data_IF_521456030835
#
_entry.id   IF_521456030835
#
_cell.length_a   1.000
_cell.length_b   1.000
_cell.length_c   1.000
_cell.angle_alpha   90.00
_cell.angle_beta   90.00
_cell.angle_gamma   90.00
#
_symmetry.space_group_name_H-M   'P 1'
#
loop_
_entity.id
_entity.type
_entity.pdbx_description
1 polymer ?
#
# COMPACT_ATOMS: atom_id res chain seq x y z
N UNK A 1 12.39 11.29 24.38
CA UNK A 1 11.06 11.11 23.92
C UNK A 1 11.07 9.94 22.43
N UNK A 2 9.98 9.45 22.34
CA UNK A 2 10.74 8.57 21.13
C UNK A 2 9.00 8.97 20.49
N UNK A 3 9.90 9.47 18.69
CA UNK A 3 8.78 9.48 17.74
C UNK A 3 8.89 7.99 16.62
N UNK A 4 7.84 7.97 16.03
CA UNK A 4 7.13 7.12 15.50
C UNK A 4 7.89 7.72 13.90
N UNK A 5 8.98 6.84 13.24
CA UNK A 5 9.01 7.14 12.07
C UNK A 5 8.10 6.84 11.05
N UNK A 6 7.93 7.52 10.21
CA UNK A 6 6.72 7.23 8.83
C UNK A 6 8.11 6.72 7.83
N UNK A 7 7.29 5.17 6.98
CA UNK A 7 7.92 4.92 5.92
C UNK A 7 7.07 5.62 4.94
N UNK A 8 6.99 5.28 3.58
CA UNK A 8 6.78 5.78 2.38
C UNK A 8 6.44 4.37 1.69
N UNK A 9 5.54 3.69 1.21
CA UNK A 9 5.86 2.36 0.49
C UNK A 9 4.76 2.60 -1.06
N UNK A 10 5.70 2.72 -1.97
CA UNK A 10 5.46 2.79 -3.19
C UNK A 10 5.28 1.36 -3.93
N UNK A 11 3.82 1.22 -4.06
CA UNK A 11 3.27 0.21 -4.77
C UNK A 11 2.66 0.31 -6.37
N UNK A 12 2.84 -0.88 -7.01
CA UNK A 12 2.63 -0.76 -8.10
C UNK A 12 1.40 -1.43 -8.83
N UNK A 13 0.64 -1.43 -9.61
CA UNK A 13 -0.59 -2.20 -10.28
C UNK A 13 -0.70 -2.13 -11.42
N UNK A 14 -1.25 -2.86 -12.58
CA UNK A 14 -1.68 -2.48 -13.62
C UNK A 14 -2.67 -1.61 -14.15
N UNK A 15 -2.46 -0.22 -14.87
CA UNK A 15 -3.18 0.79 -14.60
C UNK A 15 -4.33 0.29 -15.61
N UNK A 16 -3.93 -0.88 -16.62
CA UNK A 16 -5.17 -0.32 -17.80
C UNK A 16 -6.55 -1.06 -16.95
N UNK A 17 -6.11 -2.30 -15.79
CA UNK A 17 -7.24 -3.14 -15.45
C UNK A 17 -7.82 -2.72 -13.99
N UNK A 18 -7.33 -1.99 -13.19
CA UNK A 18 -7.37 -1.48 -12.52
C UNK A 18 -7.28 0.16 -11.85
N UNK A 19 -8.69 0.48 -11.82
CA UNK A 19 -8.61 2.16 -11.61
C UNK A 19 -8.06 2.61 -10.41
N UNK A 20 -7.30 3.46 -10.00
CA UNK A 20 -6.99 4.25 -8.76
C UNK A 20 -7.42 3.95 -7.01
N UNK A 21 -8.50 4.32 -7.26
CA UNK A 21 -9.53 4.12 -6.18
C UNK A 21 -9.98 2.71 -6.12
N UNK A 22 -10.36 1.81 -6.91
CA UNK A 22 -10.47 0.18 -6.61
C UNK A 22 -9.12 -0.08 -6.29
N UNK A 23 -8.07 0.24 -6.66
CA UNK A 23 -6.85 -0.23 -6.18
C UNK A 23 -6.77 -0.05 -4.91
N UNK A 24 -6.65 1.45 -4.13
CA UNK A 24 -6.52 1.85 -2.79
C UNK A 24 -7.80 1.29 -1.65
N UNK A 25 -8.95 0.78 -2.39
CA UNK A 25 -10.02 0.31 -1.88
C UNK A 25 -9.80 -1.48 -1.20
N UNK A 26 -9.10 -1.99 -2.57
CA UNK A 26 -8.58 -3.50 -2.13
C UNK A 26 -7.72 -3.19 -0.97
N UNK A 27 -6.37 -2.67 -0.90
CA UNK A 27 -5.47 -2.53 0.27
C UNK A 27 -6.08 -1.86 1.13
N UNK A 28 -7.36 -1.02 1.39
CA UNK A 28 -7.49 -0.36 3.31
C UNK A 28 -8.14 -1.43 3.27
N UNK A 29 -9.05 -2.38 2.21
CA UNK A 29 -10.11 -3.64 2.93
C UNK A 29 -8.88 -4.25 3.65
N UNK A 30 -7.79 -4.80 3.12
CA UNK A 30 -7.00 -5.40 3.66
C UNK A 30 -6.42 -4.95 5.13
N UNK A 31 -6.06 -3.81 4.92
CA UNK A 31 -5.42 -2.75 6.09
C UNK A 31 -6.47 -3.26 7.52
N UNK A 32 -7.94 -2.88 7.09
CA UNK A 32 -8.53 -3.68 8.34
C UNK A 32 -8.89 -4.42 8.88
N UNK A 33 -8.76 -5.46 7.82
CA UNK A 33 -8.94 -7.18 8.19
C UNK A 33 -7.47 -7.44 9.06
N UNK A 34 -6.25 -6.98 8.87
CA UNK A 34 -5.33 -7.07 9.41
C UNK A 34 -4.83 -5.92 10.91
N UNK A 35 -6.11 -5.01 10.89
CA UNK A 35 -5.94 -4.12 11.92
C UNK A 35 -4.61 -3.14 11.94
N UNK A 36 -3.63 -2.58 10.41
CA UNK A 36 -2.82 -2.18 10.24
C UNK A 36 -3.52 -0.80 9.72
N UNK A 37 -2.13 0.24 10.19
CA UNK A 37 -2.30 1.41 10.65
C UNK A 37 -1.43 2.02 9.14
N UNK A 38 -2.51 2.16 8.11
CA UNK A 38 -1.61 3.13 6.64
C UNK A 38 -2.26 3.64 6.20
N UNK A 39 -1.81 4.79 5.58
CA UNK A 39 -2.25 5.81 5.04
C UNK A 39 -1.99 6.11 3.62
N UNK A 40 -3.10 6.33 2.95
CA UNK A 40 -2.94 6.87 1.29
C UNK A 40 -3.05 8.31 1.23
N UNK A 41 -1.08 8.39 0.44
CA UNK A 41 -0.63 9.82 0.37
C UNK A 41 -1.07 9.88 -1.09
N UNK A 42 -0.72 9.29 -2.18
CA UNK A 42 -1.30 9.68 -3.51
C UNK A 42 -1.66 8.63 -3.98
N UNK A 43 -2.71 8.75 -5.17
CA UNK A 43 -3.11 7.58 -6.06
C UNK A 43 -3.22 8.17 -7.67
N UNK A 44 -2.33 7.16 -8.37
CA UNK A 44 -1.86 7.66 -9.40
C UNK A 44 -2.45 6.17 -10.56
N UNK A 45 -2.63 6.50 -11.62
CA UNK A 45 -2.90 5.41 -12.56
C UNK A 45 -1.12 4.64 -12.35
N UNK A 46 -1.21 3.49 -12.08
CA UNK A 46 0.00 2.61 -12.00
C UNK A 46 0.44 2.01 -10.81
N UNK A 47 0.36 3.55 -10.01
CA UNK A 47 1.21 3.58 -8.41
C UNK A 47 0.46 4.12 -7.27
N UNK A 48 0.60 3.86 -6.09
CA UNK A 48 -0.04 4.06 -4.96
C UNK A 48 1.18 4.50 -4.51
N UNK A 49 1.09 5.27 -3.05
CA UNK A 49 2.07 5.85 -2.20
C UNK A 49 1.49 5.68 -0.65
N UNK A 50 1.53 4.67 0.09
CA UNK A 50 0.88 4.66 1.65
C UNK A 50 1.93 5.05 2.25
N UNK A 51 1.93 5.91 3.20
CA UNK A 51 2.86 5.97 4.69
C UNK A 51 1.90 5.34 6.16
N UNK A 52 2.72 4.60 5.99
CA UNK A 52 2.52 3.95 7.62
C UNK A 52 3.97 3.83 8.66
N UNK A 53 3.61 3.61 10.16
CA UNK A 53 4.76 4.09 10.98
C UNK A 53 5.27 3.16 10.80
N UNK A 54 7.21 2.96 10.96
CA UNK A 54 7.85 2.26 11.01
C UNK A 54 7.77 0.41 11.51
N UNK A 55 6.75 0.91 12.23
CA UNK A 55 6.77 -0.35 13.56
C UNK A 55 5.51 -1.25 12.59
N UNK A 56 4.94 -0.81 11.68
CA UNK A 56 4.11 -1.51 10.73
C UNK A 56 4.08 -2.36 9.67
N UNK A 57 5.82 -1.07 9.47
CA UNK A 57 6.05 -1.66 7.67
C UNK A 57 6.32 -3.30 7.45
N UNK A 58 6.71 -4.24 8.34
CA UNK A 58 7.01 -5.42 7.97
C UNK A 58 5.69 -6.33 7.40
N UNK A 59 4.52 -5.94 8.50
CA UNK A 59 3.25 -6.37 8.00
C UNK A 59 2.71 -5.60 7.20
N UNK A 60 2.70 -4.59 6.81
CA UNK A 60 2.12 -3.72 5.61
C UNK A 60 2.75 -4.39 4.30
N UNK A 61 4.35 -4.86 4.43
CA UNK A 61 4.97 -5.36 3.17
C UNK A 61 4.39 -6.45 3.01
N UNK A 62 3.93 -7.06 4.00
CA UNK A 62 3.58 -9.05 3.99
C UNK A 62 2.24 -8.56 3.50
N UNK A 63 1.59 -7.65 3.10
CA UNK A 63 0.10 -7.59 2.50
C UNK A 63 0.03 -7.83 0.68
N UNK A 64 1.58 -7.57 0.72
CA UNK A 64 1.60 -7.50 -1.19
C UNK A 64 2.59 -8.78 -1.62
N UNK A 65 2.17 -9.72 -2.48
CA UNK A 65 1.23 -9.34 -3.67
C UNK A 65 0.09 -9.43 -3.42
N UNK A 66 -0.62 -8.44 -3.20
CA UNK A 66 -2.20 -8.50 -3.29
C UNK A 66 -2.85 -8.59 -4.77
N UNK A 67 -3.25 -10.28 -4.55
CA UNK A 67 -4.05 -10.40 -5.78
C UNK A 67 -5.36 -9.78 -6.28
N UNK A 68 -5.42 -9.30 -6.86
CA UNK A 68 -6.85 -8.84 -7.70
C UNK A 68 -7.64 -10.02 -8.39
N UNK A 69 -8.94 -10.44 -8.37
CA UNK A 69 -9.06 -11.53 -9.62
C UNK A 69 -9.60 -10.79 -10.85
N UNK A 70 -8.73 -11.53 -12.09
CA UNK A 70 -8.69 -11.05 -13.62
C UNK A 70 -7.95 -9.83 -13.35
N UNK A 71 -7.20 -9.08 -12.41
CA UNK A 71 -6.74 -7.63 -12.78
C UNK A 71 -5.31 -7.49 -12.32
N UNK A 72 -4.56 -8.96 -12.14
CA UNK A 72 -3.17 -8.75 -11.55
C UNK A 72 -3.25 -8.13 -10.37
N UNK A 73 -1.86 -7.92 -9.91
CA UNK A 73 -1.77 -7.37 -8.55
C UNK A 73 -1.29 -6.57 -8.33
N UNK A 74 -1.31 -6.02 -6.80
CA UNK A 74 -0.64 -4.69 -6.33
C UNK A 74 0.84 -5.48 -5.56
N UNK A 75 1.28 -4.77 -6.12
CA UNK A 75 3.32 -5.06 -5.55
C UNK A 75 4.02 -3.83 -4.78
N UNK A 76 4.77 -3.99 -4.07
CA UNK A 76 5.65 -3.22 -3.44
C UNK A 76 6.77 -3.08 -4.36
N UNK A 77 6.55 -1.96 -4.73
CA UNK A 77 8.41 -1.46 -5.73
C UNK A 77 9.29 -0.87 -4.96
N UNK A 78 8.85 -0.14 -3.81
CA UNK A 78 9.97 0.72 -3.18
C UNK A 78 9.61 1.45 -1.68
N UNK A 79 10.39 1.50 -1.03
CA UNK A 79 10.34 2.02 0.38
C UNK A 79 11.07 3.03 1.12
N UNK A 80 10.44 4.18 1.28
CA UNK A 80 11.69 5.34 1.69
C UNK A 80 11.19 5.68 3.20
N UNK A 81 12.35 5.97 3.48
CA UNK A 81 12.08 6.53 4.90
C UNK A 81 12.42 8.19 4.65
N UNK A 82 11.62 9.08 5.82
CA UNK A 82 12.35 10.27 5.89
C UNK A 82 12.58 10.66 7.49
#
# INVERSE_FOLDING_TARGET
MKRFRKRYVLLSYPPGLVPPQMAAQEIDGALGAQALRARLIRAEPGFLIYRCPHTSLDRFKGLFPLVLPNKGSIVTRRVSGT
#
